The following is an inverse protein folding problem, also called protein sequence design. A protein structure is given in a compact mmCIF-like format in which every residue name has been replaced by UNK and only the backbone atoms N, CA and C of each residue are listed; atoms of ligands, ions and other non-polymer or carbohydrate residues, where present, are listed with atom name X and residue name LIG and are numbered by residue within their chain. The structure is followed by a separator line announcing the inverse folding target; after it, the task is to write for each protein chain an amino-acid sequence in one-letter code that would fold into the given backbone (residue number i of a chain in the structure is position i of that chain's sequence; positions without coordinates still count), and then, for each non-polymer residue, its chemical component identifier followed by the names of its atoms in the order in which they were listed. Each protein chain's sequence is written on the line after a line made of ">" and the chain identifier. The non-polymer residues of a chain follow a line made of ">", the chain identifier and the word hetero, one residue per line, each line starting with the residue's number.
data_IF_956457813859
#
_entry.id   IF_956457813859
#
_cell.length_a   1.000
_cell.length_b   1.000
_cell.length_c   1.000
_cell.angle_alpha   90.00
_cell.angle_beta   90.00
_cell.angle_gamma   90.00
#
_symmetry.space_group_name_H-M   'P 1'
#
loop_
_entity.id
_entity.type
_entity.pdbx_description
1 polymer ?
#
# COMPACT_ATOMS: atom_id res chain seq x y z
N UNK A 1 -34.62 11.82 -9.12
CA UNK A 1 -35.21 10.98 -8.56
C UNK A 1 -34.14 10.42 -6.91
N UNK A 2 -35.39 10.51 -6.41
CA UNK A 2 -34.98 9.71 -4.49
C UNK A 2 -34.54 8.55 -5.35
N UNK A 3 -33.20 8.24 -3.96
CA UNK A 3 -32.40 6.42 -3.89
C UNK A 3 -33.40 5.61 -2.78
N UNK A 4 -33.35 4.64 -3.36
CA UNK A 4 -33.96 3.57 -2.29
C UNK A 4 -33.25 2.74 -1.75
N UNK A 5 -33.05 2.51 -0.97
CA UNK A 5 -32.25 2.06 0.20
C UNK A 5 -32.74 0.74 -0.14
N UNK A 6 -33.73 -0.04 -0.53
CA UNK A 6 -33.03 -1.47 -1.02
C UNK A 6 -32.56 -1.60 -2.43
N UNK A 7 -32.60 -0.68 -3.39
CA UNK A 7 -31.80 -0.79 -4.65
C UNK A 7 -29.98 -1.09 -4.10
N UNK A 8 -29.95 0.15 -3.14
CA UNK A 8 -28.52 0.42 -2.74
C UNK A 8 -27.76 -0.50 -2.19
N UNK A 9 -29.20 -1.71 -1.40
CA UNK A 9 -28.30 -3.22 -0.39
C UNK A 9 -28.28 -3.95 -2.17
N UNK A 10 -29.16 -4.25 -2.45
CA UNK A 10 -28.86 -5.27 -4.25
C UNK A 10 -27.54 -4.69 -4.62
N UNK A 11 -27.27 -3.57 -4.68
CA UNK A 11 -25.95 -3.05 -5.62
C UNK A 11 -24.99 -3.40 -4.51
N UNK A 12 -24.90 -3.15 -3.41
CA UNK A 12 -24.41 -3.85 -2.28
C UNK A 12 -23.83 -5.01 -2.31
N UNK A 13 -24.86 -6.06 -2.13
CA UNK A 13 -24.52 -7.35 -2.42
C UNK A 13 -24.13 -8.26 -3.85
N UNK A 14 -24.71 -7.41 -4.35
CA UNK A 14 -23.77 -8.19 -6.07
C UNK A 14 -22.46 -7.35 -6.50
N UNK A 15 -22.39 -6.01 -5.84
CA UNK A 15 -20.75 -5.97 -6.29
C UNK A 15 -20.89 -4.50 -5.62
N UNK A 16 -20.79 -5.27 -3.66
CA UNK A 16 -19.80 -4.10 -3.07
C UNK A 16 -18.74 -4.01 -2.84
N UNK A 17 -17.45 -5.24 -2.93
CA UNK A 17 -16.26 -4.57 -3.41
C UNK A 17 -16.11 -4.12 -4.60
N UNK A 18 -16.73 -3.78 -5.22
CA UNK A 18 -16.58 -2.74 -6.65
C UNK A 18 -16.63 -1.59 -6.41
N UNK A 19 -17.93 -1.49 -4.99
CA UNK A 19 -18.27 -0.36 -5.29
C UNK A 19 -19.42 0.71 -6.02
N UNK A 20 -20.35 -0.28 -6.13
CA UNK A 20 -21.81 -0.44 -7.36
C UNK A 20 -22.58 0.67 -6.49
N UNK A 21 -23.14 0.27 -5.20
CA UNK A 21 -24.27 1.09 -4.50
C UNK A 21 -23.32 2.55 -4.09
N UNK A 22 -21.91 2.79 -4.10
CA UNK A 22 -21.44 4.17 -4.04
C UNK A 22 -21.00 4.75 -5.56
N UNK A 23 -21.70 4.06 -6.40
CA UNK A 23 -21.83 4.80 -7.98
C UNK A 23 -23.36 4.87 -7.65
N UNK A 24 -24.41 4.34 -7.59
CA UNK A 24 -25.76 4.89 -7.57
C UNK A 24 -26.29 6.15 -6.65
N UNK A 25 -24.75 5.88 -5.22
CA UNK A 25 -25.56 6.81 -4.04
C UNK A 25 -24.74 8.60 -4.58
N UNK A 26 -23.59 8.31 -5.59
CA UNK A 26 -23.16 9.92 -6.56
C UNK A 26 -21.69 9.73 -6.24
N UNK A 27 -21.38 8.72 -4.87
CA UNK A 27 -20.08 8.61 -4.37
C UNK A 27 -18.72 8.37 -5.33
N UNK A 28 -18.42 8.83 -6.38
CA UNK A 28 -17.70 8.16 -7.33
C UNK A 28 -16.50 8.18 -6.67
N UNK A 29 -15.56 9.35 -5.56
CA UNK A 29 -14.02 8.76 -5.07
C UNK A 29 -14.31 7.12 -4.21
N UNK A 30 -15.24 7.78 -3.46
CA UNK A 30 -15.61 6.36 -2.36
C UNK A 30 -15.88 5.01 -3.30
N UNK A 31 -16.86 4.94 -4.40
CA UNK A 31 -16.37 3.86 -5.40
C UNK A 31 -14.94 3.23 -5.80
N UNK A 32 -13.91 4.70 -6.08
CA UNK A 32 -13.16 4.13 -7.49
C UNK A 32 -12.21 3.82 -5.55
N UNK A 33 -12.36 4.17 -4.66
CA UNK A 33 -11.26 3.64 -3.63
C UNK A 33 -11.96 2.13 -3.44
N UNK A 34 -13.16 1.83 -3.37
CA UNK A 34 -13.48 0.49 -3.09
C UNK A 34 -12.82 -0.95 -4.39
N UNK A 35 -12.94 -0.22 -5.35
CA UNK A 35 -12.17 -1.04 -7.01
C UNK A 35 -11.10 -0.80 -6.53
N UNK A 36 -10.02 -0.05 -6.06
CA UNK A 36 -8.90 -0.14 -5.99
C UNK A 36 -8.34 -0.97 -4.70
N UNK A 37 -9.36 -1.05 -3.71
CA UNK A 37 -8.66 -1.58 -2.70
C UNK A 37 -9.68 -3.09 -2.37
N UNK A 38 -10.63 -3.60 -3.63
CA UNK A 38 -11.56 -4.56 -3.18
C UNK A 38 -12.07 -4.82 -1.98
N UNK A 39 -13.04 -3.56 -1.80
CA UNK A 39 -13.82 -3.54 -0.76
C UNK A 39 -13.25 -2.95 0.03
N UNK A 40 -12.13 -2.41 0.07
CA UNK A 40 -11.76 -1.24 1.80
C UNK A 40 -10.69 -2.66 2.30
N UNK A 41 -10.32 -3.05 1.31
CA UNK A 41 -9.25 -4.79 2.21
C UNK A 41 -10.17 -5.46 2.28
N UNK A 42 -11.07 -5.63 1.68
CA UNK A 42 -12.04 -7.37 2.15
C UNK A 42 -12.92 -7.04 3.53
N UNK A 43 -12.45 -6.09 4.07
CA UNK A 43 -13.78 -5.53 5.84
C UNK A 43 -14.10 -4.41 5.45
N UNK A 44 -13.93 -3.49 4.83
CA UNK A 44 -14.60 -2.26 4.33
C UNK A 44 -16.08 -2.50 4.22
N UNK A 45 -16.50 -3.44 3.11
CA UNK A 45 -17.35 -3.65 2.37
C UNK A 45 -18.63 -4.01 3.15
N UNK A 46 -18.24 -5.12 4.30
CA UNK A 46 -18.98 -5.42 5.70
C UNK A 46 -19.49 -5.08 6.13
N UNK A 47 -18.41 -4.07 6.55
CA UNK A 47 -18.94 -2.50 7.89
C UNK A 47 -19.56 -1.61 6.88
N UNK A 48 -20.09 -1.37 5.74
CA UNK A 48 -20.95 -0.20 5.58
C UNK A 48 -22.12 -0.27 5.53
N UNK A 49 -22.65 -1.89 5.69
CA UNK A 49 -24.35 -2.17 5.57
C UNK A 49 -24.45 -1.36 6.68
N UNK A 50 -24.39 -0.86 7.98
CA UNK A 50 -24.53 -0.41 9.06
C UNK A 50 -24.68 0.94 8.90
N UNK A 51 -24.00 1.46 7.70
CA UNK A 51 -23.55 3.15 7.65
C UNK A 51 -24.85 3.08 6.23
N UNK A 52 -25.05 2.06 5.21
CA UNK A 52 -25.87 2.24 3.77
C UNK A 52 -27.07 3.20 4.38
N UNK A 53 -28.09 3.14 5.63
CA UNK A 53 -29.15 3.85 5.62
C UNK A 53 -28.52 5.49 5.38
N UNK A 54 -27.73 5.97 6.31
CA UNK A 54 -27.52 7.16 6.56
C UNK A 54 -26.47 7.97 5.20
N UNK A 55 -26.25 7.03 4.28
CA UNK A 55 -25.73 7.69 3.24
C UNK A 55 -26.96 7.49 1.86
N UNK A 56 -27.84 6.87 2.09
CA UNK A 56 -28.80 6.83 1.00
C UNK A 56 -29.85 8.12 1.73
N UNK A 57 -30.17 8.40 2.95
CA UNK A 57 -30.87 9.74 3.22
C UNK A 57 -29.83 10.64 2.82
N UNK A 58 -28.54 11.02 3.13
CA UNK A 58 -27.56 11.77 2.82
C UNK A 58 -27.45 12.01 1.16
N UNK A 59 -27.84 11.31 0.43
CA UNK A 59 -28.08 11.47 -1.19
C UNK A 59 -29.08 12.13 -1.32
N UNK A 60 -30.18 11.53 -0.99
CA UNK A 60 -31.58 11.98 -1.17
C UNK A 60 -31.83 13.86 -0.22
N UNK A 61 -31.21 13.86 0.81
CA UNK A 61 -31.35 15.30 1.82
C UNK A 61 -29.98 15.42 1.96
N UNK A 62 -29.12 16.15 0.87
CA UNK A 62 -27.79 16.55 0.84
C UNK A 62 -28.18 17.99 1.77
N UNK A 63 -26.94 17.63 3.01
CA UNK A 63 -26.88 18.76 4.26
C UNK A 63 -26.65 19.88 3.63
N UNK A 64 -27.24 21.24 3.83
CA UNK A 64 -26.33 22.45 3.75
C UNK A 64 -25.56 22.75 4.82
N UNK A 65 -24.29 22.29 4.05
CA UNK A 65 -22.92 22.52 5.27
C UNK A 65 -22.60 24.11 4.88
N UNK A 66 -22.06 24.51 6.35
CA UNK A 66 -21.53 25.94 5.96
C UNK A 66 -20.30 26.18 5.34
N UNK A 67 -20.43 26.97 4.39
CA UNK A 67 -19.23 27.29 3.19
C UNK A 67 -17.73 27.49 4.17
N UNK A 68 -17.56 28.10 5.41
CA UNK A 68 -16.48 28.51 6.35
C UNK A 68 -16.16 27.38 7.43
N UNK A 69 -16.55 26.34 7.48
CA UNK A 69 -16.14 25.60 8.52
C UNK A 69 -15.19 24.64 8.13
N UNK A 70 -14.64 24.48 8.71
CA UNK A 70 -13.43 23.24 8.70
C UNK A 70 -14.13 21.86 9.34
N UNK A 71 -14.16 20.76 8.66
CA UNK A 71 -14.33 19.11 9.00
C UNK A 71 -13.57 19.27 10.08
N UNK A 72 -14.37 18.56 11.25
CA UNK A 72 -13.71 18.11 12.16
C UNK A 72 -12.57 16.67 11.92
N UNK A 73 -11.97 16.77 13.00
CA UNK A 73 -11.11 15.88 12.61
C UNK A 73 -11.34 14.36 12.39
N UNK A 74 -10.80 13.18 12.16
CA UNK A 74 -11.18 11.91 12.55
C UNK A 74 -9.38 11.19 12.18
N UNK A 75 -9.70 10.06 13.25
CA UNK A 75 -8.83 8.79 13.53
C UNK A 75 -8.59 8.19 12.35
N UNK A 76 -10.12 7.83 12.11
CA UNK A 76 -10.00 6.65 10.95
C UNK A 76 -9.79 7.50 9.79
N UNK A 77 -10.14 8.22 9.25
CA UNK A 77 -9.80 8.66 8.44
C UNK A 77 -8.34 9.17 8.00
N UNK A 78 -7.63 9.38 8.93
CA UNK A 78 -5.93 9.85 9.18
C UNK A 78 -5.39 8.08 8.90
N UNK A 79 -5.83 7.39 9.43
CA UNK A 79 -5.76 5.90 9.87
C UNK A 79 -5.83 5.15 8.10
N UNK A 80 -7.00 5.83 7.92
CA UNK A 80 -7.15 5.22 6.01
C UNK A 80 -6.31 5.66 5.34
N UNK A 81 -6.06 7.16 5.63
CA UNK A 81 -4.77 7.58 4.25
C UNK A 81 -3.67 7.04 4.17
N UNK A 82 -3.29 6.72 5.63
CA UNK A 82 -2.10 5.97 5.98
C UNK A 82 -2.07 4.83 5.33
N UNK A 83 -3.22 3.71 5.16
CA UNK A 83 -2.88 2.64 5.06
C UNK A 83 -2.93 2.80 3.39
N UNK A 84 -4.04 3.39 2.74
CA UNK A 84 -4.14 3.50 0.94
C UNK A 84 -2.80 4.23 0.76
N UNK A 85 -2.54 5.01 1.20
CA UNK A 85 -1.08 5.76 0.75
C UNK A 85 0.18 4.64 1.05
N UNK A 86 0.39 3.93 2.00
CA UNK A 86 1.50 2.40 2.09
C UNK A 86 0.67 1.82 0.49
N UNK A 87 -0.46 1.49 0.60
CA UNK A 87 -0.65 0.55 0.10
C UNK A 87 -0.16 1.06 -1.74
N UNK A 88 -0.46 2.12 -2.02
CA UNK A 88 -0.57 2.73 -3.34
C UNK A 88 0.89 2.79 -3.67
N UNK A 89 2.01 3.33 -2.46
CA UNK A 89 3.34 2.97 -2.58
C UNK A 89 3.51 1.68 -2.50
N UNK A 90 3.41 0.45 -2.36
CA UNK A 90 3.65 -0.80 -2.84
C UNK A 90 3.23 -1.28 -3.94
N UNK A 91 1.79 -0.82 -4.60
CA UNK A 91 1.29 -0.77 -5.71
C UNK A 91 2.67 -0.39 -6.93
N UNK A 92 2.76 0.94 -6.87
CA UNK A 92 4.10 1.41 -7.18
C UNK A 92 5.34 0.93 -7.44
N UNK A 93 5.62 0.57 -6.28
CA UNK A 93 6.97 -0.23 -6.15
C UNK A 93 6.75 -1.65 -7.23
N UNK A 94 5.94 -2.44 -7.22
CA UNK A 94 5.49 -3.61 -7.93
C UNK A 94 5.30 -3.44 -9.36
N UNK A 95 4.58 -1.97 -9.66
CA UNK A 95 3.92 -2.26 -11.09
C UNK A 95 5.10 -1.03 -11.73
N UNK A 96 5.48 0.07 -11.15
CA UNK A 96 6.45 0.87 -11.64
C UNK A 96 8.06 0.84 -11.41
N UNK A 97 8.85 0.32 -10.51
CA UNK A 97 9.45 0.78 -10.11
C UNK A 97 11.32 0.12 -10.91
N UNK A 98 10.87 -0.24 -12.43
CA UNK A 98 11.34 -0.11 -13.18
C UNK A 98 11.96 0.92 -13.89
N UNK A 99 10.63 1.77 -13.97
CA UNK A 99 10.82 2.98 -14.42
C UNK A 99 11.91 3.91 -14.03
N UNK A 100 13.14 4.70 -15.27
CA UNK A 100 13.88 5.80 -14.68
C UNK A 100 13.22 7.32 -13.78
N UNK A 101 13.53 6.88 -12.88
CA UNK A 101 13.32 8.32 -11.85
C UNK A 101 11.83 7.53 -11.26
N UNK A 102 11.73 6.55 -11.05
CA UNK A 102 10.81 5.95 -9.93
C UNK A 102 10.62 6.49 -8.70
N UNK A 103 12.01 6.60 -8.07
CA UNK A 103 11.84 6.89 -6.78
C UNK A 103 11.39 8.91 -6.16
N UNK A 104 11.78 9.41 -7.74
CA UNK A 104 11.75 11.07 -7.71
C UNK A 104 10.50 11.34 -7.96
N UNK A 105 9.37 10.61 -8.98
CA UNK A 105 8.32 10.69 -9.50
C UNK A 105 7.37 9.82 -9.35
N UNK A 106 7.54 8.57 -9.82
CA UNK A 106 6.42 7.90 -9.47
C UNK A 106 6.14 7.70 -8.45
N UNK A 107 6.67 7.22 -6.92
CA UNK A 107 6.68 6.91 -6.17
C UNK A 107 6.27 7.77 -4.76
N UNK A 108 6.52 9.39 -5.32
CA UNK A 108 5.97 10.54 -4.62
C UNK A 108 3.95 10.87 -4.95
N UNK A 109 4.03 10.45 -6.45
CA UNK A 109 2.69 10.74 -7.02
C UNK A 109 2.03 9.58 -6.60
N UNK A 110 2.15 8.38 -6.81
CA UNK A 110 1.45 6.97 -6.47
C UNK A 110 0.99 7.45 -4.84
N UNK A 111 1.78 7.66 -3.63
CA UNK A 111 1.52 8.05 -2.43
C UNK A 111 0.83 8.91 -2.24
N UNK A 112 0.98 10.08 -3.05
CA UNK A 112 -0.07 11.84 -2.72
C UNK A 112 -1.38 11.16 -3.30
N UNK A 113 -1.49 10.26 -4.31
CA UNK A 113 -2.91 10.16 -5.25
C UNK A 113 -3.21 9.20 -4.05
N UNK A 114 -2.92 8.34 -3.29
CA UNK A 114 -3.38 7.35 -2.48
C UNK A 114 -3.98 7.91 -1.45
N UNK A 115 -3.03 9.11 -0.86
CA UNK A 115 -3.34 9.69 0.43
C UNK A 115 -4.99 10.83 0.05
N UNK A 116 -4.48 11.47 -1.43
CA UNK A 116 -5.87 12.36 -1.77
C UNK A 116 -7.16 11.43 -1.44
N UNK A 117 -7.17 10.11 -2.11
CA UNK A 117 -8.35 9.61 -2.72
C UNK A 117 -8.76 9.15 -1.44
N UNK A 118 -8.41 9.24 -0.29
CA UNK A 118 -9.40 8.97 1.02
C UNK A 118 -9.28 10.04 1.74
N UNK A 119 -8.48 11.70 1.40
CA UNK A 119 -9.21 12.87 1.70
C UNK A 119 -9.96 13.26 1.14
N UNK A 120 -10.30 13.10 -0.16
CA UNK A 120 -11.83 13.13 -0.98
C UNK A 120 -12.49 12.41 -0.47
N UNK A 121 -12.91 11.37 0.17
CA UNK A 121 -14.39 10.30 0.59
C UNK A 121 -14.81 11.24 1.14
N UNK A 122 -16.12 11.00 0.67
CA UNK A 122 -17.56 11.64 1.37
C UNK A 122 -17.43 12.95 1.57
N UNK A 123 -17.88 14.06 2.29
CA UNK A 123 -18.38 14.86 2.17
C UNK A 123 -17.48 16.32 2.13
N UNK A 124 -15.87 15.37 2.77
CA UNK A 124 -14.83 16.43 2.89
C UNK A 124 -13.85 16.10 1.42
N UNK A 125 -13.35 17.46 1.10
CA UNK A 125 -12.28 17.63 0.20
C UNK A 125 -10.80 17.58 0.81
N UNK A 126 -9.48 17.86 0.16
CA UNK A 126 -8.77 18.41 0.74
C UNK A 126 -8.01 19.14 -0.71
N UNK A 127 -7.00 20.17 -0.41
CA UNK A 127 -6.24 20.21 -1.93
C UNK A 127 -5.39 19.27 -1.84
N UNK A 128 -5.40 19.15 -3.17
CA UNK A 128 -4.85 17.91 -4.22
C UNK A 128 -2.86 18.25 -4.25
N UNK A 129 -2.93 19.72 -4.57
CA UNK A 129 -1.47 20.05 -4.47
C UNK A 129 -0.79 20.61 -3.48
N UNK A 130 -1.25 21.03 -2.43
CA UNK A 130 -0.65 21.11 -1.08
C UNK A 130 -0.16 19.63 -0.58
N UNK A 131 -1.34 18.44 -1.05
CA UNK A 131 -0.84 16.99 -0.80
C UNK A 131 0.33 16.59 -1.68
N UNK A 132 0.17 16.97 -2.90
CA UNK A 132 1.17 16.55 -3.87
C UNK A 132 2.30 16.94 -3.58
N UNK A 133 2.39 18.17 -3.24
CA UNK A 133 3.69 19.32 -2.63
C UNK A 133 4.53 18.75 -1.69
N UNK A 134 3.89 17.78 -0.56
CA UNK A 134 4.18 17.43 0.47
C UNK A 134 5.13 16.19 0.30
N UNK A 135 4.37 15.58 -0.63
CA UNK A 135 4.87 14.02 -1.04
C UNK A 135 6.32 14.47 -2.17
N UNK A 136 5.86 15.03 -3.01
CA UNK A 136 7.78 14.90 -3.37
C UNK A 136 8.59 16.05 -2.87
N UNK A 137 8.18 17.46 -1.60
CA UNK A 137 9.33 17.88 -0.75
C UNK A 137 10.14 16.56 0.32
N UNK A 138 9.24 15.68 -0.01
CA UNK A 138 9.52 14.46 1.45
C UNK A 138 10.27 13.08 0.82
N UNK A 139 10.22 13.25 -0.37
CA UNK A 139 10.88 11.99 -1.37
C UNK A 139 12.23 12.02 -1.60
N UNK A 140 13.02 13.22 -1.84
CA UNK A 140 14.57 13.39 -1.48
C UNK A 140 15.11 13.08 -0.35
N UNK A 141 14.26 13.60 0.57
CA UNK A 141 15.37 12.93 2.01
C UNK A 141 15.11 11.33 1.86
N UNK A 142 14.86 10.60 1.37
CA UNK A 142 14.71 9.22 1.80
C UNK A 142 14.71 8.47 0.55
N UNK A 143 15.95 8.88 -0.68
CA UNK A 143 15.70 8.79 -2.17
C UNK A 143 16.69 7.03 -2.20
N UNK A 144 16.25 6.29 -2.64
CA UNK A 144 17.18 4.99 -3.02
C UNK A 144 16.36 4.02 -1.76
N UNK A 145 15.82 4.24 -0.88
CA UNK A 145 15.42 3.48 0.13
C UNK A 145 13.72 3.44 -0.10
N UNK A 146 13.50 1.83 -0.02
CA UNK A 146 12.19 1.53 -0.18
C UNK A 146 10.91 2.18 0.88
N UNK A 147 12.17 2.13 2.31
CA UNK A 147 10.55 2.88 3.29
C UNK A 147 10.76 4.10 3.02
N UNK A 148 11.12 4.68 2.11
CA UNK A 148 10.55 5.94 1.90
C UNK A 148 8.64 6.15 2.04
N UNK A 149 8.50 4.71 1.82
CA UNK A 149 6.75 5.10 1.33
C UNK A 149 6.61 5.75 2.93
N UNK A 150 6.64 5.14 3.92
CA UNK A 150 6.38 5.35 5.41
C UNK A 150 6.42 6.94 5.60
N UNK A 151 7.53 7.56 5.84
CA UNK A 151 7.82 8.95 5.74
C UNK A 151 6.71 10.31 4.92
N UNK A 152 6.57 9.67 3.42
CA UNK A 152 6.26 10.21 2.49
C UNK A 152 4.23 10.14 2.54
N UNK A 153 4.16 8.75 2.83
CA UNK A 153 2.56 8.77 3.57
C UNK A 153 2.43 9.59 4.90
N UNK A 154 3.14 9.57 5.64
CA UNK A 154 2.47 10.38 6.86
C UNK A 154 2.53 11.91 7.02
N UNK A 155 3.54 12.17 6.08
CA UNK A 155 3.94 13.82 5.68
C UNK A 155 2.93 14.44 4.90
N UNK A 156 2.12 13.65 3.72
CA UNK A 156 1.23 13.94 2.97
C UNK A 156 -0.08 13.82 4.06
N UNK A 157 -0.31 12.61 4.53
CA UNK A 157 -1.65 12.04 5.36
C UNK A 157 -1.54 13.46 6.27
N UNK A 158 -0.57 13.93 6.99
CA UNK A 158 -0.76 15.32 7.59
C UNK A 158 -1.44 16.28 7.23
N UNK A 159 -0.67 16.96 6.03
CA UNK A 159 -0.64 17.91 5.13
C UNK A 159 -2.31 17.50 4.57
N UNK A 160 -3.21 16.63 4.45
CA UNK A 160 -4.01 16.52 3.74
C UNK A 160 -4.91 17.09 4.80
N UNK A 161 -5.19 16.42 5.89
CA UNK A 161 -5.62 16.95 6.89
C UNK A 161 -5.48 18.72 7.55
N UNK A 162 -4.71 18.85 7.12
CA UNK A 162 -4.14 20.28 7.74
C UNK A 162 -5.50 21.23 6.59
N UNK A 163 -5.11 20.77 5.61
CA UNK A 163 -6.00 21.31 4.28
C UNK A 163 -7.13 20.59 3.64
N UNK A 164 -7.73 20.46 4.60
CA UNK A 164 -9.24 19.77 4.87
C UNK A 164 -10.02 20.94 4.74
N UNK A 165 -11.42 20.59 3.97
CA UNK A 165 -12.79 21.63 3.74
C UNK A 165 -13.73 20.63 3.26
N UNK A 166 -14.75 21.27 3.51
CA UNK A 166 -16.13 20.59 3.13
C UNK A 166 -16.02 20.69 1.12
N UNK A 167 -16.66 19.47 0.77
CA UNK A 167 -17.50 19.46 -0.60
C UNK A 167 -17.92 20.67 -0.58
N UNK A 168 -17.91 21.52 -1.81
CA UNK A 168 -18.97 22.34 -2.25
C UNK A 168 -19.89 21.54 -2.97
N UNK A 169 -21.54 22.36 -2.47
CA UNK A 169 -22.74 21.50 -2.93
C UNK A 169 -22.97 21.12 -4.44
N UNK A 170 -23.52 20.06 -4.50
CA UNK A 170 -23.15 19.11 -5.70
C UNK A 170 -24.31 20.03 -7.16
N UNK A 171 -23.38 21.22 -7.46
CA UNK A 171 -23.89 22.38 -8.32
C UNK A 171 -24.54 21.70 -9.83
N UNK A 172 -24.26 20.09 -10.78
CA UNK A 172 -24.75 19.80 -11.65
C UNK A 172 -24.58 18.51 -11.45
N UNK A 173 -26.02 17.78 -12.42
CA UNK A 173 -25.71 16.46 -12.39
C UNK A 173 -25.26 15.98 -13.88
N UNK A 174 -23.62 15.96 -13.82
CA UNK A 174 -22.73 15.36 -14.67
C UNK A 174 -23.83 14.11 -15.14
N UNK A 175 -23.78 14.00 -16.26
CA UNK A 175 -23.91 12.34 -17.12
C UNK A 175 -23.39 11.30 -16.37
N UNK A 176 -23.69 10.17 -16.24
CA UNK A 176 -23.30 9.28 -15.81
C UNK A 176 -22.25 8.26 -17.13
N UNK A 177 -22.25 8.80 -17.90
CA UNK A 177 -21.07 7.99 -18.62
C UNK A 177 -20.23 8.90 -18.66
N UNK A 178 -20.10 10.06 -18.09
CA UNK A 178 -18.80 10.97 -18.16
C UNK A 178 -18.50 10.93 -16.63
N UNK A 179 -19.18 10.48 -15.55
CA UNK A 179 -18.74 10.13 -14.19
C UNK A 179 -17.91 8.55 -14.38
N UNK A 180 -18.20 7.42 -15.05
CA UNK A 180 -17.98 6.38 -15.49
C UNK A 180 -16.56 6.27 -15.90
N UNK A 181 -16.58 7.17 -17.28
CA UNK A 181 -15.09 7.34 -17.83
C UNK A 181 -13.96 7.44 -17.20
N UNK A 182 -14.23 8.89 -16.42
CA UNK A 182 -13.47 9.38 -15.39
C UNK A 182 -12.39 8.32 -14.67
N UNK A 183 -13.53 6.95 -13.65
CA UNK A 183 -13.45 6.51 -13.02
C UNK A 183 -13.08 5.16 -13.70
N UNK A 184 -13.16 4.43 -15.15
CA UNK A 184 -12.54 3.71 -15.63
C UNK A 184 -11.13 4.04 -16.38
N UNK A 185 -10.78 5.93 -16.29
CA UNK A 185 -9.86 6.24 -16.76
C UNK A 185 -8.53 5.93 -15.32
N UNK A 186 -9.07 6.09 -14.43
CA UNK A 186 -8.32 6.38 -13.23
C UNK A 186 -8.00 4.62 -12.46
N UNK A 187 -9.24 3.85 -13.13
CA UNK A 187 -9.09 2.27 -12.72
C UNK A 187 -8.19 2.29 -13.37
N UNK A 188 -8.17 2.33 -14.62
CA UNK A 188 -6.45 1.68 -15.81
C UNK A 188 -5.56 2.31 -15.46
N UNK A 189 -4.82 3.46 -14.70
CA UNK A 189 -4.32 3.86 -14.65
C UNK A 189 -3.34 3.30 -13.56
N UNK A 190 -4.25 2.90 -12.50
CA UNK A 190 -3.72 1.86 -11.29
C UNK A 190 -3.83 0.69 -11.58
N UNK A 191 -4.59 -0.27 -12.35
CA UNK A 191 -4.12 -1.18 -12.48
C UNK A 191 -3.74 -1.90 -13.35
N UNK A 192 -3.38 -1.03 -15.01
CA UNK A 192 -2.48 -1.45 -15.75
C UNK A 192 -0.98 -2.13 -15.36
N UNK A 193 -0.41 -0.86 -14.93
CA UNK A 193 1.10 -1.31 -13.97
C UNK A 193 1.06 -2.54 -13.37
N UNK A 194 0.29 -2.88 -12.41
CA UNK A 194 -0.21 -3.82 -11.54
C UNK A 194 -0.23 -5.20 -12.34
N UNK A 195 -1.23 -5.00 -13.72
CA UNK A 195 -1.33 -6.04 -14.40
C UNK A 195 -0.25 -6.47 -15.24
N UNK A 196 0.48 -6.01 -15.95
CA UNK A 196 1.79 -5.68 -16.34
C UNK A 196 2.67 -6.71 -15.89
N UNK A 197 3.26 -6.24 -14.78
CA UNK A 197 3.76 -6.89 -13.85
C UNK A 197 3.47 -8.40 -13.18
N UNK A 198 1.90 -8.95 -13.29
CA UNK A 198 1.88 -9.54 -12.90
C UNK A 198 1.45 -10.96 -14.23
N UNK A 199 1.39 -10.42 -15.08
CA UNK A 199 1.38 -10.74 -16.48
C UNK A 199 2.90 -11.12 -16.74
N UNK A 200 3.69 -10.28 -17.00
CA UNK A 200 4.87 -10.39 -16.79
C UNK A 200 5.46 -11.60 -15.90
N UNK A 201 5.48 -11.92 -14.42
CA UNK A 201 5.77 -12.51 -13.94
C UNK A 201 4.83 -14.30 -13.93
N UNK A 202 3.70 -13.71 -14.47
CA UNK A 202 2.82 -15.45 -14.59
C UNK A 202 3.75 -15.85 -16.05
N UNK A 203 4.17 -15.67 -16.91
CA UNK A 203 4.94 -15.78 -17.87
C UNK A 203 6.16 -16.28 -17.51
N UNK A 204 7.02 -15.70 -17.09
CA UNK A 204 8.09 -16.12 -16.44
C UNK A 204 7.85 -17.61 -15.31
N UNK A 205 6.66 -17.99 -14.82
CA UNK A 205 6.48 -18.67 -14.49
C UNK A 205 6.02 -20.01 -15.22
N UNK A 206 5.51 -19.90 -16.24
CA UNK A 206 5.39 -20.98 -17.58
C UNK A 206 6.57 -21.24 -18.19
N UNK A 207 7.51 -20.09 -18.51
CA UNK A 207 8.74 -20.57 -18.94
C UNK A 207 9.68 -21.20 -18.48
N UNK A 208 9.70 -21.07 -16.62
CA UNK A 208 10.06 -22.34 -15.80
C UNK A 208 9.49 -23.65 -16.16
N UNK A 209 8.07 -23.54 -15.90
CA UNK A 209 7.61 -24.78 -15.94
C UNK A 209 8.27 -25.68 -17.11
N UNK A 210 8.21 -24.68 -18.38
CA UNK A 210 8.10 -25.59 -19.62
C UNK A 210 9.78 -25.95 -19.75
N UNK A 211 10.66 -24.91 -19.32
CA UNK A 211 11.76 -25.55 -19.01
C UNK A 211 12.03 -27.03 -18.53
N UNK A 212 11.13 -27.18 -16.89
CA UNK A 212 11.25 -28.21 -16.25
C UNK A 212 10.64 -29.55 -16.93
N UNK A 213 9.61 -28.99 -18.19
CA UNK A 213 9.02 -30.36 -18.60
C UNK A 213 9.38 -30.63 -20.03
N UNK A 214 10.28 -29.88 -20.59
CA UNK A 214 11.46 -29.87 -21.60
C UNK A 214 12.56 -31.00 -20.83
N UNK A 215 13.04 -30.66 -19.86
CA UNK A 215 14.43 -31.62 -19.22
C UNK A 215 13.85 -32.87 -18.74
N UNK A 216 12.59 -32.79 -18.32
CA UNK A 216 11.92 -33.81 -17.95
C UNK A 216 11.26 -35.00 -19.22
N UNK A 217 11.04 -34.56 -20.34
CA UNK A 217 11.18 -35.06 -21.26
C UNK A 217 12.49 -35.80 -22.13
N UNK A 218 13.22 -34.85 -22.09
CA UNK A 218 14.90 -35.65 -22.69
C UNK A 218 14.86 -36.82 -22.12
N UNK A 219 14.94 -37.13 -20.59
CA UNK A 219 14.89 -38.02 -19.82
C UNK A 219 14.21 -39.33 -20.85
N UNK A 220 12.90 -39.04 -20.82
CA UNK A 220 12.36 -39.95 -21.68
C UNK A 220 12.64 -39.82 -23.26
N UNK A 221 13.71 -39.55 -23.72
CA UNK A 221 14.39 -39.81 -25.14
C UNK A 221 14.42 -41.59 -25.58
N UNK A 222 14.26 -42.36 -25.12
CA UNK A 222 14.38 -43.89 -25.33
C UNK A 222 13.50 -44.14 -26.44
N UNK A 223 12.06 -42.95 -26.66
CA UNK A 223 11.17 -43.35 -27.78
C UNK A 223 10.71 -41.54 -28.65
N UNK A 224 11.69 -41.38 -29.22
CA UNK A 224 11.76 -40.16 -30.59
C UNK A 224 10.47 -39.75 -30.79
N UNK A 225 9.44 -40.28 -31.24
CA UNK A 225 8.03 -40.01 -31.94
C UNK A 225 7.25 -39.89 -30.70
N UNK A 226 7.35 -40.70 -29.54
CA UNK A 226 6.40 -40.06 -28.50
C UNK A 226 7.05 -38.92 -27.38
N UNK A 227 8.55 -38.36 -27.18
CA UNK A 227 8.44 -37.42 -26.42
C UNK A 227 8.38 -36.10 -27.68
N UNK A 228 8.93 -36.44 -29.04
CA UNK A 228 7.98 -34.65 -29.80
C UNK A 228 6.57 -34.86 -30.07
N UNK A 229 5.57 -35.87 -29.16
CA UNK A 229 4.30 -35.48 -29.44
C UNK A 229 3.95 -35.21 -28.12
N UNK A 230 4.50 -35.85 -27.34
CA UNK A 230 4.35 -35.13 -25.86
C UNK A 230 4.76 -33.98 -25.55
N UNK A 231 6.04 -33.24 -26.04
CA UNK A 231 6.78 -31.77 -25.94
C UNK A 231 5.74 -30.99 -26.52
N UNK A 232 4.88 -31.05 -28.05
CA UNK A 232 4.34 -30.60 -28.58
C UNK A 232 2.56 -30.39 -28.10
N UNK A 233 2.32 -31.46 -27.38
CA UNK A 233 1.33 -31.41 -26.38
C UNK A 233 0.85 -30.28 -25.23
N UNK A 234 2.73 -30.66 -24.46
CA UNK A 234 2.54 -30.05 -23.13
C UNK A 234 2.61 -28.46 -23.02
N UNK A 235 3.30 -28.31 -24.15
CA UNK A 235 3.67 -26.73 -24.83
C UNK A 235 3.10 -26.18 -25.49
N UNK A 236 2.14 -26.72 -26.13
CA UNK A 236 1.02 -26.06 -26.89
C UNK A 236 -0.04 -24.56 -26.19
N UNK A 237 -0.04 -24.71 -24.68
CA UNK A 237 -0.58 -23.41 -24.23
C UNK A 237 0.61 -22.94 -24.15
N UNK A 238 2.00 -23.00 -24.02
CA UNK A 238 3.00 -22.14 -23.43
C UNK A 238 3.58 -21.41 -24.74
N UNK A 239 3.78 -22.39 -26.18
CA UNK A 239 3.98 -21.56 -27.27
C UNK A 239 2.95 -20.62 -28.00
N UNK A 240 1.36 -21.25 -27.69
CA UNK A 240 0.52 -19.80 -28.22
C UNK A 240 0.43 -18.84 -27.42
N UNK A 241 0.38 -18.97 -25.53
CA UNK A 241 1.29 -17.67 -24.85
C UNK A 241 2.70 -16.77 -24.87
N UNK A 242 3.73 -17.87 -25.57
CA UNK A 242 4.69 -16.68 -26.40
C UNK A 242 4.18 -16.19 -27.42
N UNK A 243 3.13 -16.08 -28.53
CA UNK A 243 2.90 -16.30 -29.86
C UNK A 243 2.31 -14.23 -29.31
N UNK A 244 1.45 -14.70 -28.25
CA UNK A 244 1.04 -13.51 -27.68
C UNK A 244 2.07 -12.46 -26.76
N UNK A 245 3.45 -12.40 -27.05
CA UNK A 245 4.86 -11.35 -26.28
C UNK A 245 4.74 -11.36 -25.16
N UNK A 246 4.40 -12.06 -24.00
CA UNK A 246 4.24 -12.81 -22.77
C UNK A 246 5.80 -12.70 -22.22
N UNK A 247 6.48 -13.91 -23.69
CA UNK A 247 7.65 -14.44 -23.01
C UNK A 247 9.18 -13.64 -22.11
N UNK A 248 9.33 -13.91 -21.04
CA UNK A 248 10.34 -13.54 -20.38
C UNK A 248 10.18 -12.90 -19.02
N UNK A 249 10.73 -13.06 -18.36
CA UNK A 249 10.47 -12.55 -16.70
C UNK A 249 11.30 -13.46 -15.65
N UNK A 250 11.75 -12.81 -14.34
CA UNK A 250 11.88 -13.50 -13.25
C UNK A 250 10.83 -13.34 -12.50
N UNK A 251 10.81 -13.94 -11.35
CA UNK A 251 10.23 -13.85 -10.04
C UNK A 251 10.22 -12.73 -9.00
N UNK A 252 11.42 -11.75 -9.57
CA UNK A 252 11.82 -10.50 -8.84
C UNK A 252 11.20 -9.14 -8.30
N UNK A 253 10.08 -9.29 -8.28
CA UNK A 253 9.26 -8.14 -7.79
C UNK A 253 8.21 -8.01 -6.86
N UNK A 254 8.26 -9.47 -6.71
CA UNK A 254 7.69 -10.11 -5.27
C UNK A 254 9.07 -9.71 -4.17
N UNK A 255 10.15 -10.01 -4.47
CA UNK A 255 11.18 -9.78 -3.62
C UNK A 255 11.79 -8.43 -3.78
N UNK A 256 11.00 -7.56 -4.15
CA UNK A 256 11.06 -6.21 -3.77
C UNK A 256 10.08 -5.71 -2.70
N UNK A 257 8.96 -6.31 -2.81
CA UNK A 257 7.94 -5.99 -1.30
C UNK A 257 8.76 -7.03 -0.03
N UNK A 258 9.46 -8.45 -0.52
CA UNK A 258 9.99 -8.68 0.73
C UNK A 258 11.03 -7.63 1.18
N UNK A 259 12.05 -7.32 0.27
CA UNK A 259 13.16 -6.02 0.16
C UNK A 259 13.20 -5.10 1.00
N UNK A 260 11.67 -4.24 1.13
CA UNK A 260 10.92 -3.59 1.66
C UNK A 260 10.50 -3.45 3.02
N UNK A 261 9.62 -5.39 3.08
CA UNK A 261 9.69 -5.12 4.31
C UNK A 261 10.84 -5.35 5.21
N UNK A 262 11.65 -6.36 4.77
CA UNK A 262 13.37 -6.23 5.19
C UNK A 262 14.07 -5.44 5.68
N UNK A 263 13.74 -4.13 4.72
CA UNK A 263 14.83 -2.77 4.75
C UNK A 263 13.66 -2.13 6.32
N UNK A 264 12.91 -2.64 6.42
CA UNK A 264 12.27 -1.78 7.86
C UNK A 264 13.06 -2.65 9.23
N UNK A 265 13.42 -3.98 9.01
CA UNK A 265 13.67 -4.63 9.85
C UNK A 265 15.36 -4.58 9.94
N UNK A 266 16.21 -3.89 9.02
CA UNK A 266 17.37 -3.80 8.70
C UNK A 266 17.71 -2.22 8.72
N UNK A 267 16.77 -1.51 9.11
CA UNK A 267 16.94 -0.13 9.70
C UNK A 267 16.54 0.08 10.88
N UNK A 268 15.71 -0.45 11.54
CA UNK A 268 15.23 -1.03 12.92
C UNK A 268 16.77 -1.70 13.91
N UNK A 269 17.45 -2.63 13.22
CA UNK A 269 18.91 -2.95 13.47
C UNK A 269 19.78 -2.08 13.55
N UNK A 270 19.53 -1.44 12.80
CA UNK A 270 20.78 -0.49 12.30
C UNK A 270 20.73 1.02 13.49
N UNK A 271 19.51 0.87 14.34
CA UNK A 271 18.70 2.16 15.12
C UNK A 271 18.83 1.33 16.22
N UNK A 272 18.92 0.30 16.54
CA UNK A 272 18.88 -0.40 18.08
C UNK A 272 20.70 -0.33 18.31
N UNK A 273 21.40 -1.04 17.33
CA UNK A 273 22.76 -0.66 17.45
C UNK A 273 23.53 0.43 17.44
N UNK A 274 22.89 2.00 17.12
CA UNK A 274 23.39 2.96 17.58
C UNK A 274 22.73 3.66 18.57
N UNK A 275 21.41 3.39 18.72
CA UNK A 275 20.95 3.48 20.01
C UNK A 275 22.17 2.56 21.27
N UNK A 276 22.02 1.32 20.99
CA UNK A 276 23.35 1.07 22.25
C UNK A 276 25.19 1.74 22.08
N UNK A 277 25.27 2.05 21.09
CA UNK A 277 26.63 2.59 20.66
C UNK A 277 27.36 1.72 20.36
N UNK A 278 27.02 0.61 19.83
CA UNK A 278 28.34 -0.45 19.64
C UNK A 278 28.19 -0.79 17.99
N UNK A 279 29.15 -1.60 17.39
CA UNK A 279 29.24 -2.02 16.20
C UNK A 279 27.75 -3.11 15.26
N UNK A 280 28.13 -2.98 14.11
CA UNK A 280 26.62 -4.31 13.78
C UNK A 280 27.55 -5.90 13.34
N UNK A 281 28.53 -5.69 13.81
CA UNK A 281 29.23 -7.44 14.47
C UNK A 281 29.47 -7.53 15.65
N UNK A 282 28.95 -6.85 16.49
CA UNK A 282 28.78 -6.99 18.28
C UNK A 282 28.55 -7.94 18.75
N UNK A 283 29.47 -8.75 19.44
CA UNK A 283 29.31 -10.15 20.63
C UNK A 283 27.80 -9.90 20.81
N UNK A 284 27.23 -10.95 21.39
CA UNK A 284 25.96 -11.51 22.15
C UNK A 284 26.54 -10.13 24.00
N UNK A 285 27.82 -10.74 24.20
CA UNK A 285 28.26 -10.73 25.15
C UNK A 285 28.58 -9.29 25.40
N UNK A 286 28.94 -8.24 23.87
CA UNK A 286 28.77 -6.62 23.92
C UNK A 286 27.36 -6.48 24.04
N UNK A 287 26.40 -6.88 23.39
CA UNK A 287 24.86 -6.49 23.44
C UNK A 287 24.37 -6.13 24.78
N UNK A 288 24.71 -7.19 25.85
CA UNK A 288 24.30 -7.25 26.86
C UNK A 288 24.86 -6.65 27.62
N UNK A 289 26.54 -6.21 27.88
CA UNK A 289 27.60 -5.64 28.43
C UNK A 289 27.20 -3.65 28.31
N UNK A 290 27.09 -3.47 27.56
CA UNK A 290 26.24 -2.14 26.55
C UNK A 290 24.67 -2.03 27.11
N UNK A 291 23.86 -2.82 27.19
CA UNK A 291 22.92 -2.60 27.57
C UNK A 291 22.65 -2.08 29.34
N UNK A 292 23.79 -3.19 30.28
CA UNK A 292 23.53 -2.86 31.40
C UNK A 292 24.28 -2.00 31.62
N UNK A 293 25.09 -1.27 31.13
CA UNK A 293 26.11 0.04 31.51
C UNK A 293 25.14 1.33 30.83
N UNK A 294 23.93 1.31 29.61
CA UNK A 294 22.99 2.28 29.72
C UNK A 294 21.78 1.93 30.16
N UNK A 295 21.57 1.25 30.99
CA UNK A 295 20.70 1.21 31.88
C UNK A 295 21.05 1.77 33.07
N UNK A 296 22.30 1.47 33.86
CA UNK A 296 22.64 2.41 34.94
C UNK A 296 22.70 3.42 35.04
N UNK A 297 23.36 4.07 33.45
CA UNK A 297 23.38 5.57 33.14
C UNK A 297 22.07 6.10 32.99
N UNK A 298 20.79 5.59 32.90
CA UNK A 298 19.70 6.20 32.55
C UNK A 298 18.45 5.87 33.65
N UNK A 299 18.80 5.27 34.10
CA UNK A 299 17.78 4.96 35.65
C UNK A 299 17.28 5.92 35.86
N UNK A 300 15.83 6.16 35.98
CA UNK A 300 14.94 7.29 36.22
C UNK A 300 15.52 7.68 37.84
N UNK A 301 15.75 6.77 38.65
CA UNK A 301 16.52 6.87 40.32
C UNK A 301 17.70 7.82 40.25
N UNK A 302 18.73 7.60 39.25
CA UNK A 302 19.77 8.08 39.61
C UNK A 302 19.87 9.34 38.77
N UNK A 303 18.73 9.92 38.15
CA UNK A 303 18.56 11.25 37.39
C UNK A 303 17.15 11.67 37.50
N UNK A 304 16.83 12.08 38.99
CA UNK A 304 15.82 12.92 39.27
C UNK A 304 15.61 14.39 38.66
N UNK A 305 16.76 14.80 38.29
CA UNK A 305 16.51 16.36 37.78
C UNK A 305 16.24 16.01 36.39
N UNK A 306 16.54 15.25 35.42
CA UNK A 306 16.14 14.58 34.10
C UNK A 306 15.50 13.75 34.04
N UNK A 307 14.22 13.19 34.58
CA UNK A 307 13.59 12.03 34.85
C UNK A 307 12.91 11.75 33.43
N UNK A 308 12.35 13.12 32.65
CA UNK A 308 11.66 12.80 31.12
C UNK A 308 12.68 12.38 30.33
N UNK A 309 13.75 12.92 30.24
CA UNK A 309 14.59 12.40 29.31
C UNK A 309 15.37 11.32 29.41
N UNK A 310 15.71 10.80 30.99
CA UNK A 310 16.25 9.58 31.31
C UNK A 310 15.48 8.47 30.93
N UNK A 311 13.64 8.70 31.56
CA UNK A 311 12.64 7.91 31.10
C UNK A 311 12.97 7.05 29.25
N UNK A 312 12.98 8.67 28.41
CA UNK A 312 12.16 8.36 27.27
C UNK A 312 13.80 7.44 27.05
N UNK A 313 14.95 7.95 27.00
CA UNK A 313 16.21 6.89 26.95
C UNK A 313 16.14 5.67 27.32
N UNK A 314 15.86 5.57 28.67
CA UNK A 314 15.61 3.81 28.86
C UNK A 314 14.75 3.44 27.91
N UNK A 315 13.61 3.73 28.34
CA UNK A 315 12.92 3.21 26.94
C UNK A 315 13.45 2.43 25.64
N UNK A 316 14.08 4.01 24.88
CA UNK A 316 14.77 3.28 23.90
C UNK A 316 16.22 2.48 24.12
N UNK A 317 16.82 2.47 25.20
CA UNK A 317 17.83 1.13 25.23
C UNK A 317 17.19 -0.14 25.30
N UNK A 318 16.48 -0.57 26.11
CA UNK A 318 15.28 -1.63 26.60
C UNK A 318 14.61 -2.34 25.19
N UNK A 319 13.93 -1.32 24.35
CA UNK A 319 13.07 -2.05 22.78
C UNK A 319 14.92 -2.26 22.28
N UNK A 320 15.75 -1.37 22.24
CA UNK A 320 16.89 -1.93 21.12
C UNK A 320 17.57 -3.11 21.55
N UNK A 321 17.79 -3.45 22.80
CA UNK A 321 18.41 -5.18 23.38
C UNK A 321 17.46 -5.85 23.17
N UNK A 322 16.29 -5.82 23.48
CA UNK A 322 15.27 -6.81 23.22
C UNK A 322 14.46 -7.18 21.95
N UNK A 323 14.58 -6.67 20.73
CA UNK A 323 14.76 -6.32 19.37
C UNK A 323 16.33 -7.39 18.90
N UNK A 324 17.12 -6.48 19.40
CA UNK A 324 18.63 -7.15 18.97
C UNK A 324 18.28 -8.94 19.51
N UNK A 325 18.01 -9.16 20.62
CA UNK A 325 17.84 -10.17 21.40
C UNK A 325 17.06 -11.30 20.41
N UNK A 326 15.82 -10.36 20.13
CA UNK A 326 14.79 -11.78 19.42
C UNK A 326 15.08 -11.83 17.92
N UNK A 327 15.88 -10.91 17.36
CA UNK A 327 16.54 -11.06 15.62
C UNK A 327 17.53 -12.08 15.78
N UNK A 328 18.05 -12.01 17.10
CA UNK A 328 19.47 -13.24 17.18
C UNK A 328 18.75 -14.19 17.54
N UNK A 329 18.03 -14.93 18.11
CA UNK A 329 17.09 -15.98 18.61
C UNK A 329 15.96 -16.62 17.13
N UNK A 330 15.81 -16.02 16.27
CA UNK A 330 15.10 -16.08 15.16
C UNK A 330 15.98 -16.46 13.69
N UNK A 331 17.61 -16.22 13.54
CA UNK A 331 18.54 -16.55 12.96
C UNK A 331 18.70 -18.16 13.56
N UNK A 332 18.42 -18.50 14.54
CA UNK A 332 19.02 -19.76 14.95
C UNK A 332 18.17 -21.35 14.96
N UNK A 333 17.05 -20.50 14.37
CA UNK A 333 16.04 -21.73 14.65
C UNK A 333 15.71 -21.48 12.69
#
# INVERSE_FOLDING_TARGET
>A
MAKRLLVAVALWALGGPVGLHHLYLGRDNHALLWMLTLGGFGIGWLWELWLLPGWVDQANHPLEVPSDGQPPWSFVRFLGQAFVGVYFGLAALLGLSTLPGFYFLALPLAVGLGVHLVSVVGDQASDLQATLKAAFLTAPVFYGRPVAILPITLTTSVTAQHHRRFKASRGTSEKLSGRLYRLGLAYLAFTTPLAYCALYNTAATATYIAGTVGAALDWLSVFPSLSCLLESALLLPYNAWKLLGFGGGSFQEWEKVFAFMQSFQSERQQMAYKVLGIHEDATPEEISKSYRELVKLWHPDHNPHRAAEAERRFIEVQAAYELLTQMRKSKTV
#
